data_IF_899916837833
#
_entry.id   IF_899916837833
#
_cell.length_a   1.000
_cell.length_b   1.000
_cell.length_c   1.000
_cell.angle_alpha   90.00
_cell.angle_beta   90.00
_cell.angle_gamma   90.00
#
_symmetry.space_group_name_H-M   'P 1'
#
loop_
_entity.id
_entity.type
_entity.pdbx_description
1 polymer ?
#
# COMPACT_ATOMS: atom_id res chain seq x y z
N UNK A 1 12.00 -34.92 72.34
CA UNK A 1 11.60 -35.71 73.36
C UNK A 1 10.37 -35.82 73.83
N UNK A 2 9.85 -36.65 75.09
CA UNK A 2 8.49 -36.93 75.19
C UNK A 2 7.21 -35.85 75.08
N UNK A 3 6.37 -36.68 74.47
CA UNK A 3 5.20 -35.65 75.21
C UNK A 3 4.47 -36.06 76.43
N UNK A 4 4.36 -35.52 77.39
CA UNK A 4 3.93 -35.68 78.77
C UNK A 4 2.51 -35.95 78.37
N UNK A 5 1.99 -37.20 78.71
CA UNK A 5 0.70 -37.39 78.88
C UNK A 5 0.04 -37.06 80.04
N UNK A 6 -1.12 -36.41 80.15
CA UNK A 6 -1.78 -35.84 81.46
C UNK A 6 -3.18 -36.49 81.13
N UNK A 7 -3.44 -37.64 81.54
CA UNK A 7 -4.69 -37.70 82.19
C UNK A 7 -5.25 -37.25 83.17
N UNK A 8 -6.81 -37.02 83.22
CA UNK A 8 -7.42 -36.56 84.41
C UNK A 8 -8.50 -35.77 84.24
N UNK A 9 -9.94 -36.41 84.27
CA UNK A 9 -11.45 -35.44 84.44
C UNK A 9 -11.36 -33.97 84.64
N UNK A 10 -12.78 -34.01 83.74
CA UNK A 10 -13.98 -33.32 83.80
C UNK A 10 -13.91 -31.56 84.25
N UNK A 11 -13.80 -30.53 83.05
CA UNK A 11 -14.26 -29.87 83.49
C UNK A 11 -14.57 -29.41 81.88
N UNK A 12 -16.10 -29.56 82.08
CA UNK A 12 -16.84 -28.59 80.88
C UNK A 12 -16.73 -27.57 80.44
N UNK A 13 -15.13 -27.28 80.05
CA UNK A 13 -14.60 -25.60 79.50
C UNK A 13 -14.70 -25.77 78.16
N UNK A 14 -16.48 -25.44 77.37
CA UNK A 14 -16.32 -25.08 76.14
C UNK A 14 -15.92 -25.74 75.27
N UNK A 15 -16.70 -26.50 74.24
CA UNK A 15 -16.47 -27.29 73.03
C UNK A 15 -15.36 -26.47 72.23
N UNK A 16 -14.47 -26.55 71.96
CA UNK A 16 -13.80 -26.24 71.26
C UNK A 16 -13.84 -26.68 69.61
N UNK A 17 -14.57 -27.50 69.06
CA UNK A 17 -14.49 -27.84 67.56
C UNK A 17 -15.36 -26.93 67.00
N UNK A 18 -16.07 -25.63 67.42
CA UNK A 18 -16.89 -24.77 66.43
C UNK A 18 -15.92 -23.72 66.64
N UNK A 19 -14.66 -24.04 66.92
CA UNK A 19 -13.73 -22.64 66.57
C UNK A 19 -12.45 -22.88 65.44
N UNK A 20 -12.97 -21.94 64.06
CA UNK A 20 -12.34 -22.37 63.07
C UNK A 20 -10.09 -22.23 63.00
N UNK A 21 -9.98 -22.78 64.14
CA UNK A 21 -8.50 -22.86 64.25
C UNK A 21 -8.32 -24.51 64.13
N UNK A 22 -6.81 -24.28 63.24
CA UNK A 22 -6.64 -26.16 63.08
C UNK A 22 -7.53 -26.89 62.05
N UNK A 23 -8.38 -27.07 61.66
CA UNK A 23 -9.33 -27.59 60.75
C UNK A 23 -8.57 -27.79 59.34
N UNK A 24 -8.22 -29.23 59.08
CA UNK A 24 -7.29 -29.80 57.64
C UNK A 24 -7.66 -29.20 56.10
N UNK A 25 -9.10 -29.05 56.47
CA UNK A 25 -9.82 -28.57 54.52
C UNK A 25 -10.72 -26.94 55.14
N UNK A 26 -10.22 -26.29 54.32
CA UNK A 26 -10.59 -25.00 54.28
C UNK A 26 -11.53 -24.93 52.71
N UNK A 27 -13.43 -24.51 52.70
CA UNK A 27 -13.21 -24.58 51.37
C UNK A 27 -14.21 -23.14 51.12
N UNK A 28 -13.57 -22.01 50.09
CA UNK A 28 -13.90 -20.62 50.06
C UNK A 28 -14.64 -21.04 48.93
N UNK A 29 -16.16 -20.15 48.77
CA UNK A 29 -16.25 -19.88 47.23
C UNK A 29 -16.11 -18.08 47.22
N UNK A 30 -16.04 -17.47 46.02
CA UNK A 30 -16.00 -16.07 46.56
C UNK A 30 -16.66 -15.74 45.09
N UNK A 31 -18.30 -14.87 45.65
CA UNK A 31 -18.73 -14.08 44.19
C UNK A 31 -18.40 -13.05 44.92
N UNK A 32 -17.74 -11.93 43.99
CA UNK A 32 -17.29 -10.54 43.86
C UNK A 32 -17.92 -9.62 42.77
N UNK A 33 -18.28 -8.57 43.42
CA UNK A 33 -19.02 -7.58 42.78
C UNK A 33 -18.16 -5.97 42.79
N UNK A 34 -17.92 -5.81 41.51
CA UNK A 34 -17.62 -4.27 41.74
C UNK A 34 -18.13 -3.19 40.92
N UNK A 35 -17.92 -2.61 40.96
CA UNK A 35 -18.68 -0.90 40.40
C UNK A 35 -18.06 0.50 40.63
N UNK A 36 -17.31 1.00 39.31
CA UNK A 36 -16.92 2.49 39.76
C UNK A 36 -17.83 3.08 39.77
N UNK A 37 -18.15 3.67 40.82
CA UNK A 37 -19.60 4.81 41.06
C UNK A 37 -18.53 6.12 40.32
N UNK A 38 -17.57 6.56 40.80
CA UNK A 38 -17.05 7.61 40.03
C UNK A 38 -15.65 7.71 39.81
N UNK A 39 -15.30 8.17 38.73
CA UNK A 39 -13.92 7.82 38.03
C UNK A 39 -13.51 9.05 37.39
N UNK A 40 -14.08 10.22 37.58
CA UNK A 40 -13.51 11.64 37.56
C UNK A 40 -13.18 12.20 36.05
N UNK A 41 -14.53 11.32 35.38
CA UNK A 41 -14.66 11.58 33.80
C UNK A 41 -13.59 11.02 32.87
N UNK A 42 -13.29 10.21 33.56
CA UNK A 42 -11.58 8.81 32.62
C UNK A 42 -12.76 7.90 32.09
N UNK A 43 -13.55 7.28 32.43
CA UNK A 43 -14.38 5.91 31.61
C UNK A 43 -15.15 6.86 30.50
N UNK A 44 -15.73 8.38 30.80
CA UNK A 44 -16.34 8.65 29.39
C UNK A 44 -15.31 9.84 28.61
N UNK A 45 -14.12 9.68 29.38
CA UNK A 45 -12.92 10.62 28.07
C UNK A 45 -12.40 8.94 26.97
N UNK A 46 -12.31 7.79 28.13
CA UNK A 46 -12.11 6.51 27.06
C UNK A 46 -12.65 6.00 26.06
N UNK A 47 -14.30 6.27 26.73
CA UNK A 47 -15.40 6.32 25.13
C UNK A 47 -15.30 7.05 24.41
N UNK A 48 -14.98 8.64 24.79
CA UNK A 48 -14.50 9.26 23.68
C UNK A 48 -13.25 9.00 22.41
N UNK A 49 -12.29 8.40 23.34
CA UNK A 49 -11.27 8.23 22.86
C UNK A 49 -11.64 6.41 21.59
N UNK A 50 -12.38 5.88 22.57
CA UNK A 50 -12.85 4.24 21.94
C UNK A 50 -13.69 4.70 20.69
N UNK A 51 -14.69 5.88 20.68
CA UNK A 51 -15.43 5.96 19.83
C UNK A 51 -14.66 7.05 18.23
N UNK A 52 -13.74 7.97 19.08
CA UNK A 52 -12.83 8.47 17.73
C UNK A 52 -11.72 7.34 17.29
N UNK A 53 -11.43 6.10 17.69
CA UNK A 53 -10.26 5.12 17.16
C UNK A 53 -11.38 4.54 16.23
N UNK A 54 -13.06 4.50 16.60
CA UNK A 54 -13.80 3.59 15.49
C UNK A 54 -13.90 4.38 14.09
N UNK A 55 -14.46 5.29 14.36
CA UNK A 55 -14.54 7.04 13.32
C UNK A 55 -12.81 6.49 12.41
N UNK A 56 -12.19 6.50 13.02
CA UNK A 56 -10.80 6.68 12.00
C UNK A 56 -10.93 4.64 11.91
N UNK A 57 -11.26 3.48 12.45
CA UNK A 57 -11.50 2.83 11.55
C UNK A 57 -12.17 2.78 10.25
N UNK A 58 -13.46 3.59 10.61
CA UNK A 58 -14.39 3.40 9.32
C UNK A 58 -14.20 4.64 8.34
N UNK A 59 -13.58 5.23 8.55
CA UNK A 59 -12.76 6.22 7.31
C UNK A 59 -11.79 5.69 6.62
N UNK A 60 -10.69 4.68 7.63
CA UNK A 60 -9.89 3.91 7.13
C UNK A 60 -10.63 2.60 6.29
N UNK A 61 -11.14 2.17 6.59
CA UNK A 61 -12.06 1.39 5.65
C UNK A 61 -12.29 1.60 4.40
N UNK A 62 -13.01 3.12 4.20
CA UNK A 62 -13.13 3.65 2.95
C UNK A 62 -12.02 3.93 1.99
N UNK A 63 -11.21 4.84 2.53
CA UNK A 63 -9.64 5.21 2.25
C UNK A 63 -9.14 3.22 1.54
N UNK A 64 -8.92 1.98 2.36
CA UNK A 64 -9.01 1.21 1.36
C UNK A 64 -9.66 1.15 0.22
N UNK A 65 -11.28 0.67 0.60
CA UNK A 65 -12.27 0.41 -0.60
C UNK A 65 -11.68 1.40 -1.95
N UNK A 66 -11.47 2.78 -1.46
CA UNK A 66 -10.55 3.43 -2.54
C UNK A 66 -9.78 3.63 -2.77
N UNK A 67 -8.74 2.80 -2.44
CA UNK A 67 -7.31 2.32 -3.10
C UNK A 67 -7.40 0.91 -4.26
N UNK A 68 -8.28 0.17 -3.42
CA UNK A 68 -8.95 -1.18 -3.74
C UNK A 68 -9.53 -1.11 -5.49
N UNK A 69 -10.17 -0.06 -5.23
CA UNK A 69 -11.25 0.26 -6.58
C UNK A 69 -9.71 1.25 -7.63
N UNK A 70 -8.66 2.22 -7.01
CA UNK A 70 -8.16 2.31 -8.08
C UNK A 70 -7.20 1.73 -8.75
N UNK A 71 -6.38 0.55 -7.87
CA UNK A 71 -5.85 -0.45 -8.17
C UNK A 71 -6.05 -1.08 -9.16
N UNK A 72 -7.31 -1.96 -8.78
CA UNK A 72 -8.04 -2.71 -10.15
C UNK A 72 -8.55 -2.10 -11.10
N UNK A 73 -8.78 -0.43 -11.34
CA UNK A 73 -8.98 0.08 -12.52
C UNK A 73 -7.44 0.07 -12.75
N UNK A 74 -6.38 0.60 -12.33
CA UNK A 74 -4.48 0.73 -12.91
C UNK A 74 -4.83 -0.78 -13.53
N UNK A 75 -4.67 -1.72 -13.04
CA UNK A 75 -4.72 -3.55 -13.49
C UNK A 75 -5.66 -3.82 -14.65
N UNK A 76 -6.99 -2.84 -14.98
CA UNK A 76 -7.42 -3.22 -16.03
C UNK A 76 -7.24 -2.20 -17.03
N UNK A 77 -6.83 -1.33 -16.89
CA UNK A 77 -6.45 -0.34 -17.92
C UNK A 77 -4.81 -1.09 -18.42
N UNK A 78 -3.96 -1.52 -17.84
CA UNK A 78 -2.78 -2.22 -18.03
C UNK A 78 -3.17 -3.45 -18.49
N UNK A 79 -3.76 -4.30 -18.76
CA UNK A 79 -3.92 -5.06 -19.29
C UNK A 79 -4.71 -4.87 -20.80
N UNK A 80 -5.41 -4.00 -20.25
CA UNK A 80 -5.98 -3.16 -21.83
C UNK A 80 -4.62 -2.93 -22.84
N UNK A 81 -3.94 -2.07 -21.85
CA UNK A 81 -2.69 -1.40 -22.51
C UNK A 81 -1.85 -3.04 -22.93
N UNK A 82 -1.46 -3.69 -22.36
CA UNK A 82 -0.61 -5.23 -22.52
C UNK A 82 -1.54 -6.04 -24.25
N UNK A 83 -2.61 -5.58 -24.11
CA UNK A 83 -3.38 -6.18 -25.66
C UNK A 83 -3.13 -5.30 -26.76
N UNK A 84 -3.36 -4.25 -26.76
CA UNK A 84 -3.31 -3.12 -27.36
C UNK A 84 -1.46 -3.33 -28.12
N UNK A 85 -0.30 -3.44 -27.43
CA UNK A 85 0.96 -3.38 -27.00
C UNK A 85 1.28 -4.56 -28.23
N UNK A 86 1.02 -5.71 -27.68
CA UNK A 86 0.67 -7.15 -28.25
C UNK A 86 0.39 -7.08 -29.74
N UNK A 87 -0.87 -6.66 -30.08
CA UNK A 87 -1.41 -6.23 -31.26
C UNK A 87 -0.42 -5.22 -32.32
N UNK A 88 -0.08 -3.98 -32.07
CA UNK A 88 1.34 -3.23 -32.46
C UNK A 88 2.00 -4.27 -32.59
N UNK A 89 2.50 -4.98 -31.82
CA UNK A 89 4.08 -5.74 -32.29
C UNK A 89 4.42 -6.89 -32.86
N UNK A 90 2.40 -7.55 -33.05
CA UNK A 90 2.08 -8.41 -33.78
C UNK A 90 1.71 -8.10 -35.49
N UNK A 91 1.55 -7.03 -35.98
CA UNK A 91 1.63 -6.35 -36.43
C UNK A 91 2.75 -6.03 -36.85
N UNK A 92 3.61 -5.25 -36.49
CA UNK A 92 5.47 -5.08 -36.69
C UNK A 92 5.79 -6.45 -37.21
N UNK A 93 5.65 -7.79 -36.91
CA UNK A 93 5.97 -8.63 -37.10
C UNK A 93 5.67 -9.12 -38.03
N UNK A 94 4.13 -9.30 -39.04
CA UNK A 94 3.57 -9.44 -39.76
C UNK A 94 4.29 -8.66 -41.05
N UNK A 95 4.09 -7.43 -40.84
CA UNK A 95 4.69 -6.44 -41.86
C UNK A 95 6.39 -6.77 -42.45
N UNK A 96 7.06 -7.15 -41.45
CA UNK A 96 8.48 -7.04 -41.60
C UNK A 96 8.94 -8.85 -42.12
N UNK A 97 7.70 -9.75 -42.08
CA UNK A 97 7.58 -11.18 -42.71
C UNK A 97 6.81 -10.75 -44.26
N UNK A 98 6.14 -9.61 -44.27
CA UNK A 98 6.24 -9.32 -45.94
C UNK A 98 6.64 -9.08 -46.37
N UNK A 99 7.73 -8.05 -45.95
CA UNK A 99 9.06 -6.96 -46.34
C UNK A 99 9.86 -7.85 -46.95
N UNK A 100 10.32 -9.60 -46.45
CA UNK A 100 11.41 -10.19 -46.39
C UNK A 100 10.93 -10.96 -47.77
N UNK A 101 9.59 -11.45 -47.19
CA UNK A 101 9.10 -12.40 -48.59
C UNK A 101 9.02 -11.74 -50.09
N UNK A 102 8.36 -9.92 -49.91
CA UNK A 102 9.08 -9.48 -51.42
C UNK A 102 10.76 -9.33 -51.78
N UNK A 103 11.34 -9.30 -50.32
CA UNK A 103 13.09 -8.95 -50.90
C UNK A 103 13.40 -10.73 -51.42
N UNK A 104 13.02 -11.52 -50.89
CA UNK A 104 13.22 -13.22 -51.08
C UNK A 104 12.72 -13.22 -52.86
N UNK A 105 11.79 -12.57 -52.86
CA UNK A 105 10.90 -13.10 -54.93
C UNK A 105 11.81 -12.10 -55.70
N UNK A 106 12.08 -10.63 -55.15
CA UNK A 106 13.01 -10.19 -55.89
C UNK A 106 14.64 -10.26 -56.34
N UNK A 107 14.76 -10.88 -54.61
CA UNK A 107 16.29 -11.73 -55.36
C UNK A 107 16.62 -12.86 -56.03
N UNK A 108 15.35 -13.69 -56.17
CA UNK A 108 15.31 -15.02 -57.10
C UNK A 108 15.32 -14.34 -58.41
N UNK A 109 15.00 -13.17 -58.69
CA UNK A 109 14.24 -12.91 -60.03
C UNK A 109 15.64 -12.20 -60.49
N UNK A 110 16.83 -11.63 -59.29
CA UNK A 110 17.73 -11.14 -59.66
C UNK A 110 17.60 -9.16 -59.22
N UNK A 111 16.70 -8.71 -59.16
CA UNK A 111 16.39 -7.37 -59.05
C UNK A 111 16.19 -6.99 -57.74
N UNK A 112 17.42 -7.56 -56.98
CA UNK A 112 17.48 -6.66 -55.43
C UNK A 112 19.06 -7.64 -55.08
N UNK A 113 19.66 -7.00 -54.45
CA UNK A 113 21.08 -7.87 -54.04
C UNK A 113 20.98 -8.33 -52.95
N UNK A 114 21.82 -9.80 -52.21
CA UNK A 114 21.64 -10.07 -50.77
C UNK A 114 21.50 -9.41 -49.55
N UNK A 115 22.81 -8.23 -50.32
CA UNK A 115 22.76 -7.08 -48.93
C UNK A 115 20.94 -6.46 -48.14
N UNK A 116 20.04 -6.85 -48.96
CA UNK A 116 18.61 -6.43 -49.00
C UNK A 116 18.04 -7.36 -48.15
N UNK A 117 18.10 -8.46 -48.59
CA UNK A 117 17.38 -9.78 -48.14
C UNK A 117 17.98 -9.97 -46.26
N UNK A 118 19.72 -10.25 -46.59
CA UNK A 118 19.98 -10.22 -45.18
C UNK A 118 18.98 -8.95 -44.10
N UNK A 119 19.50 -7.25 -44.85
CA UNK A 119 18.45 -6.39 -43.91
C UNK A 119 17.14 -6.99 -43.55
N UNK A 120 16.36 -7.62 -44.52
CA UNK A 120 14.75 -7.58 -44.50
C UNK A 120 14.94 -9.29 -43.48
N UNK A 121 15.99 -9.69 -43.37
CA UNK A 121 15.84 -10.95 -42.27
C UNK A 121 16.26 -10.82 -41.13
N UNK A 122 17.32 -9.81 -40.80
CA UNK A 122 17.41 -9.43 -39.45
C UNK A 122 16.31 -8.22 -38.72
N UNK A 123 15.72 -7.53 -39.66
CA UNK A 123 14.94 -6.96 -39.19
C UNK A 123 13.56 -7.82 -38.98
N UNK A 124 13.02 -8.86 -39.48
CA UNK A 124 11.95 -9.96 -39.14
C UNK A 124 12.24 -10.33 -37.53
N UNK A 125 13.82 -10.82 -37.46
CA UNK A 125 14.18 -12.06 -35.87
C UNK A 125 14.42 -10.73 -35.24
N UNK A 126 14.50 -9.43 -35.35
CA UNK A 126 14.73 -8.26 -34.55
C UNK A 126 12.93 -8.19 -33.88
N UNK A 127 12.21 -8.42 -34.52
CA UNK A 127 10.78 -8.12 -34.33
C UNK A 127 10.14 -9.51 -33.00
N UNK A 128 10.88 -11.01 -33.45
CA UNK A 128 10.11 -12.20 -32.94
C UNK A 128 10.79 -11.78 -31.35
N UNK A 129 11.65 -11.59 -30.79
CA UNK A 129 11.52 -10.49 -29.47
C UNK A 129 11.02 -9.92 -28.82
N UNK A 130 10.37 -9.09 -29.62
CA UNK A 130 9.26 -8.00 -29.24
C UNK A 130 8.06 -8.74 -29.22
N UNK A 131 7.78 -9.78 -29.67
CA UNK A 131 6.73 -10.21 -29.85
C UNK A 131 6.44 -11.05 -28.36
N UNK A 132 7.60 -12.13 -28.36
CA UNK A 132 7.50 -12.52 -27.00
C UNK A 132 7.52 -11.87 -26.12
N UNK A 133 8.25 -11.21 -25.76
CA UNK A 133 8.45 -9.66 -24.56
C UNK A 133 6.77 -9.40 -24.31
N UNK A 134 6.17 -9.30 -25.29
CA UNK A 134 4.92 -8.64 -25.33
C UNK A 134 3.42 -9.28 -25.17
N UNK A 135 3.78 -10.92 -25.48
CA UNK A 135 3.01 -12.06 -24.89
C UNK A 135 3.42 -12.37 -22.90
N UNK A 136 4.49 -12.13 -22.48
CA UNK A 136 5.03 -12.09 -20.90
C UNK A 136 4.19 -10.72 -20.70
N UNK A 137 4.30 -10.15 -21.02
CA UNK A 137 4.16 -8.81 -20.30
C UNK A 137 2.59 -8.26 -20.21
N UNK A 138 1.89 -9.53 -20.69
CA UNK A 138 0.72 -9.60 -21.36
C UNK A 138 -0.15 -10.46 -20.31
N UNK A 139 0.76 -11.36 -19.76
CA UNK A 139 0.53 -12.96 -18.78
C UNK A 139 0.60 -12.28 -17.71
N UNK A 140 1.58 -11.19 -17.66
CA UNK A 140 1.71 -10.83 -16.07
C UNK A 140 0.86 -9.29 -15.57
N UNK A 141 0.64 -9.00 -16.56
CA UNK A 141 -1.14 -7.91 -16.23
C UNK A 141 -2.01 -8.63 -16.32
N UNK A 142 -2.76 -9.66 -16.84
CA UNK A 142 -3.65 -10.30 -16.39
C UNK A 142 -3.42 -11.13 -15.13
N UNK A 143 -2.76 -11.97 -15.02
CA UNK A 143 -2.18 -12.28 -13.69
C UNK A 143 -2.33 -11.48 -12.39
N UNK A 144 -1.93 -10.41 -12.60
CA UNK A 144 -2.32 -8.94 -11.38
C UNK A 144 -3.90 -8.66 -11.52
N UNK A 145 -4.30 -8.36 -12.55
CA UNK A 145 -5.98 -7.95 -12.82
C UNK A 145 -6.20 -9.53 -12.11
N UNK A 146 -6.78 -10.70 -12.67
CA UNK A 146 -6.64 -11.99 -11.71
C UNK A 146 -6.49 -12.10 -10.65
N UNK A 147 -5.43 -11.79 -9.33
CA UNK A 147 -5.53 -11.48 -8.27
C UNK A 147 -6.26 -10.49 -7.86
N UNK A 148 -6.50 -9.59 -8.03
CA UNK A 148 -7.03 -8.16 -7.62
C UNK A 148 -8.54 -8.24 -7.65
N UNK A 149 -8.98 -9.30 -8.87
CA UNK A 149 -10.20 -9.45 -8.46
C UNK A 149 -10.70 -10.80 -8.19
N UNK A 150 -9.78 -11.29 -7.14
CA UNK A 150 -9.71 -12.31 -6.65
C UNK A 150 -10.11 -14.17 -7.09
N UNK A 151 -10.23 -13.98 -8.60
CA UNK A 151 -10.39 -15.00 -9.96
C UNK A 151 -9.46 -16.00 -9.70
N UNK A 152 -9.33 -17.23 -9.43
CA UNK A 152 -8.21 -18.26 -9.69
C UNK A 152 -7.56 -18.23 -10.66
N UNK A 153 -6.06 -17.93 -10.91
CA UNK A 153 -5.02 -17.78 -12.16
C UNK A 153 -5.43 -18.45 -13.21
N UNK A 154 -5.88 -19.82 -13.65
CA UNK A 154 -5.81 -20.60 -14.70
C UNK A 154 -7.58 -20.11 -15.39
N UNK A 155 -8.09 -18.88 -14.94
CA UNK A 155 -9.38 -18.17 -15.30
C UNK A 155 -9.20 -17.23 -16.70
N UNK A 156 -9.52 -17.87 -17.88
CA UNK A 156 -9.48 -17.00 -19.37
C UNK A 156 -10.23 -16.05 -19.26
N UNK A 157 -9.83 -14.68 -19.32
CA UNK A 157 -10.46 -13.32 -18.90
C UNK A 157 -10.69 -13.03 -20.44
N UNK A 158 -11.38 -12.30 -20.99
CA UNK A 158 -11.62 -11.62 -21.92
C UNK A 158 -12.05 -10.28 -21.91
N UNK A 159 -11.29 -8.99 -22.11
CA UNK A 159 -11.98 -7.84 -21.75
C UNK A 159 -12.70 -7.43 -23.10
N UNK A 160 -13.58 -6.51 -22.45
CA UNK A 160 -14.86 -5.92 -24.28
C UNK A 160 -14.54 -5.05 -24.22
N UNK A 161 -13.82 -4.15 -22.93
CA UNK A 161 -13.33 -2.29 -23.50
C UNK A 161 -12.46 -2.48 -24.29
N UNK A 162 -12.70 -1.61 -25.58
CA UNK A 162 -11.23 -0.86 -25.76
C UNK A 162 -10.59 0.99 -25.29
N UNK A 163 -9.68 0.22 -25.07
CA UNK A 163 -8.90 1.59 -24.68
C UNK A 163 -8.66 3.06 -25.30
N UNK A 164 -8.96 2.69 -26.94
CA UNK A 164 -9.16 3.65 -27.78
C UNK A 164 -10.74 4.05 -27.38
N UNK A 165 -11.47 4.31 -26.26
CA UNK A 165 -13.17 4.41 -27.13
C UNK A 165 -13.40 5.64 -26.26
N UNK A 166 -15.06 6.16 -27.02
CA UNK A 166 -15.49 7.06 -25.72
C UNK A 166 -15.67 6.45 -24.00
N UNK A 167 -15.67 7.59 -23.33
CA UNK A 167 -15.57 7.04 -21.60
C UNK A 167 -16.62 6.71 -21.36
N UNK A 168 -17.88 6.18 -22.27
CA UNK A 168 -19.23 5.85 -21.71
C UNK A 168 -19.05 4.38 -21.41
N UNK A 169 -18.14 3.68 -21.32
CA UNK A 169 -17.92 2.29 -20.67
C UNK A 169 -17.36 2.12 -19.12
N UNK A 170 -17.37 3.37 -18.63
CA UNK A 170 -16.94 3.92 -17.46
C UNK A 170 -18.50 4.55 -16.35
N UNK A 171 -18.36 3.74 -15.19
CA UNK A 171 -19.05 4.14 -14.30
C UNK A 171 -19.17 5.72 -14.23
N UNK A 172 -20.42 6.53 -14.18
CA UNK A 172 -20.71 7.74 -14.24
C UNK A 172 -20.26 8.50 -12.93
N UNK A 173 -19.40 8.18 -11.78
CA UNK A 173 -18.72 8.72 -10.99
C UNK A 173 -17.32 8.93 -11.44
N UNK A 174 -16.92 8.58 -12.96
CA UNK A 174 -15.87 8.69 -13.55
C UNK A 174 -15.67 9.55 -14.81
N UNK A 175 -17.14 9.45 -15.03
CA UNK A 175 -17.46 10.14 -16.38
C UNK A 175 -16.97 12.12 -16.39
N UNK A 176 -17.70 12.13 -14.94
CA UNK A 176 -17.90 14.19 -14.62
C UNK A 176 -16.95 14.47 -14.27
N UNK A 177 -15.63 14.04 -13.99
CA UNK A 177 -14.58 14.84 -13.79
C UNK A 177 -13.80 15.52 -14.61
N UNK A 178 -14.45 16.20 -16.09
CA UNK A 178 -14.15 16.80 -16.97
C UNK A 178 -13.52 18.01 -16.95
N UNK A 179 -14.16 18.94 -15.94
CA UNK A 179 -14.25 20.13 -17.01
C UNK A 179 -14.34 21.37 -15.60
N UNK A 180 -14.60 21.04 -14.22
CA UNK A 180 -14.32 21.84 -13.25
C UNK A 180 -13.94 21.21 -11.98
N UNK A 181 -12.97 20.90 -11.69
CA UNK A 181 -12.49 20.31 -10.30
C UNK A 181 -11.99 21.27 -9.48
N UNK A 182 -12.87 21.16 -7.99
CA UNK A 182 -13.02 22.48 -7.22
C UNK A 182 -11.82 21.76 -6.56
N UNK A 183 -10.35 22.06 -6.65
CA UNK A 183 -9.33 22.01 -6.06
C UNK A 183 -9.20 21.65 -4.15
N UNK A 184 -10.15 23.18 -4.14
CA UNK A 184 -10.08 23.43 -2.37
C UNK A 184 -11.27 23.08 -1.96
N UNK A 185 -12.49 22.50 -2.73
CA UNK A 185 -13.52 21.27 -1.68
C UNK A 185 -12.86 20.39 -1.38
N UNK A 186 -12.18 19.44 -3.07
CA UNK A 186 -11.37 18.32 -2.49
C UNK A 186 -10.56 18.58 -1.24
N UNK A 187 -9.79 19.28 -1.73
CA UNK A 187 -8.58 19.52 -0.56
C UNK A 187 -8.90 19.13 0.85
N UNK A 188 -10.06 20.32 0.94
CA UNK A 188 -10.79 20.19 2.52
C UNK A 188 -11.45 18.84 3.31
N UNK A 189 -12.08 18.34 2.01
CA UNK A 189 -12.75 16.74 3.09
C UNK A 189 -11.91 15.44 2.43
N UNK A 190 -10.92 15.56 2.92
CA UNK A 190 -9.61 14.39 2.37
C UNK A 190 -9.84 13.47 3.73
N UNK A 191 -9.88 12.63 3.43
CA UNK A 191 -9.51 10.98 4.60
C UNK A 191 -8.70 11.21 5.31
N UNK A 192 -7.31 11.69 4.86
CA UNK A 192 -6.25 11.60 5.55
C UNK A 192 -6.40 12.66 6.45
N UNK A 193 -6.91 13.70 6.17
CA UNK A 193 -7.17 15.49 7.26
C UNK A 193 -8.07 14.64 8.09
N UNK A 194 -9.45 14.29 7.66
CA UNK A 194 -10.35 13.51 8.55
C UNK A 194 -9.52 12.64 9.70
N UNK A 195 -8.73 11.65 9.49
CA UNK A 195 -7.95 10.62 10.08
C UNK A 195 -7.12 11.30 10.94
N UNK A 196 -6.51 12.66 10.78
CA UNK A 196 -5.21 13.32 11.31
C UNK A 196 -6.65 13.77 12.71
N UNK A 197 -7.58 14.54 12.14
CA UNK A 197 -8.35 15.60 13.13
C UNK A 197 -9.01 14.43 13.97
N UNK A 198 -9.37 13.10 13.82
CA UNK A 198 -9.63 12.35 15.05
C UNK A 198 -8.31 11.46 15.76
N UNK A 199 -7.52 11.86 15.26
CA UNK A 199 -5.87 11.40 15.79
C UNK A 199 -6.08 12.39 16.86
N UNK A 200 -6.13 13.88 16.51
CA UNK A 200 -6.37 15.11 17.64
C UNK A 200 -7.34 14.73 18.60
N UNK A 201 -8.45 14.23 18.09
CA UNK A 201 -9.51 14.26 19.59
C UNK A 201 -9.11 13.02 20.29
N UNK A 202 -8.32 12.02 19.78
CA UNK A 202 -7.70 11.23 20.61
C UNK A 202 -7.16 11.33 21.97
N UNK A 203 -6.16 12.25 21.53
CA UNK A 203 -5.12 12.79 22.43
C UNK A 203 -5.30 13.58 23.54
N UNK A 204 -6.82 14.55 22.81
CA UNK A 204 -7.20 15.51 23.63
C UNK A 204 -8.17 14.18 24.80
N UNK A 205 -8.89 13.64 24.17
CA UNK A 205 -9.41 12.52 25.25
C UNK A 205 -8.65 11.89 26.59
N UNK A 206 -6.91 11.42 25.28
CA UNK A 206 -6.46 10.73 26.55
C UNK A 206 -5.55 11.70 27.34
N UNK A 207 -5.71 13.42 27.16
CA UNK A 207 -4.82 14.45 28.28
C UNK A 207 -6.39 14.28 29.04
N UNK A 208 -7.53 14.58 28.83
CA UNK A 208 -8.23 14.33 30.06
C UNK A 208 -8.20 13.03 30.89
N UNK A 209 -8.03 11.68 30.50
CA UNK A 209 -7.76 10.38 31.03
C UNK A 209 -6.25 10.90 31.84
N UNK A 210 -5.30 11.56 31.56
CA UNK A 210 -4.59 11.82 32.25
C UNK A 210 -4.69 12.84 33.63
N UNK A 211 -5.28 13.96 33.25
CA UNK A 211 -6.15 14.79 34.13
C UNK A 211 -6.89 14.16 35.55
N UNK A 212 -7.54 13.12 35.01
CA UNK A 212 -8.67 12.28 35.51
C UNK A 212 -7.83 11.74 36.69
N UNK A 213 -6.46 11.33 36.27
CA UNK A 213 -5.43 10.50 36.90
C UNK A 213 -5.39 11.55 38.95
N UNK A 214 -5.20 12.48 38.89
CA UNK A 214 -5.00 13.47 39.86
C UNK A 214 -6.12 13.26 40.29
N UNK A 215 -7.38 12.74 40.27
CA UNK A 215 -8.87 13.87 40.96
C UNK A 215 -9.44 12.07 41.45
N UNK A 216 -9.92 12.08 42.61
CA UNK A 216 -10.45 10.94 43.29
C UNK A 216 -11.19 10.01 42.72
N UNK A 217 -11.38 8.43 42.82
CA UNK A 217 -11.77 7.51 42.13
C UNK A 217 -12.30 6.78 43.31
N UNK A 218 -14.08 6.65 43.57
CA UNK A 218 -14.57 6.12 43.93
C UNK A 218 -15.73 4.74 43.58
N UNK A 219 -15.37 3.77 43.98
CA UNK A 219 -15.79 2.40 43.41
C UNK A 219 -16.69 1.37 45.23
N UNK A 220 -18.13 1.24 44.68
CA UNK A 220 -18.46 0.29 45.86
C UNK A 220 -17.84 -1.49 45.26
N UNK A 221 -17.35 -1.67 46.29
CA UNK A 221 -17.03 -3.42 46.51
C UNK A 221 -17.89 -4.31 47.39
N UNK A 222 -18.71 -5.11 46.76
CA UNK A 222 -19.11 -6.40 47.44
C UNK A 222 -18.31 -7.55 47.28
N UNK A 223 -18.03 -8.51 48.09
CA UNK A 223 -17.16 -9.03 48.25
C UNK A 223 -18.59 -10.69 49.11
N UNK A 224 -18.94 -11.61 48.75
CA UNK A 224 -19.61 -12.61 49.45
C UNK A 224 -18.39 -13.72 49.26
N UNK A 225 -18.21 -14.22 50.46
CA UNK A 225 -16.66 -15.34 50.61
C UNK A 225 -17.60 -16.66 51.98
N UNK A 226 -18.66 -16.99 51.83
CA UNK A 226 -18.87 -18.15 52.29
C UNK A 226 -17.59 -19.12 52.30
N UNK A 227 -17.27 -19.33 53.71
CA UNK A 227 -16.08 -20.46 54.35
C UNK A 227 -16.60 -21.64 54.77
N UNK A 228 -16.59 -22.63 54.63
CA UNK A 228 -16.52 -23.43 54.73
C UNK A 228 -15.50 -24.28 55.24
N UNK A 229 -15.92 -25.08 56.48
CA UNK A 229 -14.35 -25.94 57.37
C UNK A 229 -14.53 -27.41 57.57
N UNK A 230 -15.47 -27.98 56.58
CA UNK A 230 -15.81 -29.45 56.51
C UNK A 230 -14.92 -30.85 56.72
N UNK A 231 -15.08 -31.42 57.60
CA UNK A 231 -14.14 -32.76 58.22
C UNK A 231 -13.92 -33.66 56.73
N UNK A 232 -14.79 -33.87 55.92
CA UNK A 232 -15.11 -34.33 54.90
C UNK A 232 -15.32 -33.45 53.37
N UNK A 233 -16.24 -33.99 53.06
CA UNK A 233 -16.53 -32.88 51.53
C UNK A 233 -17.97 -32.06 52.34
N UNK A 234 -17.81 -30.65 51.78
CA UNK A 234 -18.62 -29.80 52.09
C UNK A 234 -19.98 -30.15 51.52
N UNK A 235 -20.82 -29.74 52.91
CA UNK A 235 -22.80 -29.79 52.76
C UNK A 235 -22.51 -28.32 52.97
N UNK A 236 -24.00 -27.96 52.59
CA UNK A 236 -24.71 -26.52 53.04
C UNK A 236 -24.60 -26.20 54.02
N UNK A 237 -24.42 -26.80 55.11
CA UNK A 237 -24.67 -26.09 56.58
C UNK A 237 -23.12 -25.74 56.85
N UNK A 238 -22.24 -26.11 55.91
CA UNK A 238 -20.44 -25.85 57.04
C UNK A 238 -20.14 -24.76 56.35
N UNK A 239 -20.53 -24.13 55.33
CA UNK A 239 -20.46 -22.80 55.18
C UNK A 239 -21.10 -21.73 55.74
N UNK A 240 -20.01 -21.10 56.65
CA UNK A 240 -20.29 -19.39 57.39
C UNK A 240 -20.35 -18.76 56.56
N UNK A 241 -21.16 -18.09 55.80
CA UNK A 241 -21.54 -16.73 55.17
C UNK A 241 -20.90 -15.60 55.59
N UNK A 242 -19.67 -15.09 54.72
CA UNK A 242 -19.21 -13.75 54.53
C UNK A 242 -19.76 -13.17 53.66
N UNK A 243 -20.56 -11.58 54.54
CA UNK A 243 -19.93 -10.98 53.04
C UNK A 243 -19.82 -9.51 53.65
N UNK A 244 -19.37 -8.90 52.70
CA UNK A 244 -18.81 -7.01 53.22
C UNK A 244 -19.20 -6.77 52.14
N UNK A 245 -19.90 -5.19 52.62
CA UNK A 245 -20.34 -4.23 50.89
C UNK A 245 -19.28 -2.98 51.83
N UNK A 246 -18.40 -2.00 50.64
CA UNK A 246 -17.52 -1.47 51.16
C UNK A 246 -17.59 -0.61 50.08
N UNK A 247 -17.34 0.76 50.19
CA UNK A 247 -16.70 2.10 49.21
C UNK A 247 -15.41 2.44 49.78
N UNK A 248 -14.66 2.12 48.53
CA UNK A 248 -13.39 2.89 48.54
C UNK A 248 -12.96 3.82 47.91
N UNK A 249 -12.53 4.91 48.72
CA UNK A 249 -12.41 6.15 47.79
C UNK A 249 -10.70 6.08 47.58
N UNK A 250 -10.12 6.28 46.53
CA UNK A 250 -8.49 6.28 46.26
C UNK A 250 -8.08 7.33 45.89
N UNK A 251 -7.35 8.28 46.12
CA UNK A 251 -6.94 9.92 46.09
C UNK A 251 -5.58 9.54 46.17
N UNK A 252 -4.72 10.23 45.23
CA UNK A 252 -3.47 9.43 45.07
C UNK A 252 -2.67 11.25 45.57
N UNK A 253 -2.30 11.57 46.83
CA UNK A 253 -1.64 12.43 47.40
C UNK A 253 -0.35 12.65 46.75
N UNK A 254 0.83 11.79 46.88
CA UNK A 254 2.11 11.93 46.55
C UNK A 254 2.26 11.09 45.99
N UNK A 255 2.56 11.09 44.76
CA UNK A 255 3.13 10.46 43.10
C UNK A 255 4.48 10.32 42.57
N UNK A 256 5.14 11.62 43.32
CA UNK A 256 6.91 11.73 42.87
C UNK A 256 6.72 12.46 41.58
N UNK A 257 5.54 13.17 41.49
CA UNK A 257 5.61 14.16 40.17
C UNK A 257 5.16 13.23 38.81
N UNK A 258 4.69 12.15 39.23
CA UNK A 258 4.41 11.16 37.72
C UNK A 258 3.39 11.04 36.65
N UNK A 259 2.28 11.77 37.69
CA UNK A 259 1.08 12.49 37.01
C UNK A 259 1.04 13.96 36.42
N UNK A 260 2.32 14.68 37.26
CA UNK A 260 2.46 16.27 36.17
C UNK A 260 2.94 15.95 34.77
N UNK A 261 3.99 14.93 34.90
CA UNK A 261 4.39 13.96 34.18
C UNK A 261 4.07 13.53 33.24
N UNK A 262 3.11 12.84 33.24
CA UNK A 262 2.52 11.94 32.06
C UNK A 262 1.47 13.07 31.72
N UNK A 263 0.82 14.09 32.15
CA UNK A 263 -0.27 15.14 32.04
C UNK A 263 0.87 16.39 31.18
N UNK A 264 2.18 15.99 30.96
CA UNK A 264 3.09 17.10 30.31
C UNK A 264 2.93 16.16 28.81
N UNK A 265 3.31 15.12 29.22
CA UNK A 265 3.59 14.14 27.85
C UNK A 265 2.44 13.97 26.91
N UNK A 266 1.15 13.97 27.58
CA UNK A 266 -0.37 13.40 27.16
C UNK A 266 -0.45 15.11 26.46
N UNK A 267 0.04 16.13 27.18
CA UNK A 267 -0.43 17.47 27.01
C UNK A 267 0.46 17.95 25.05
N UNK A 268 2.13 17.28 25.23
CA UNK A 268 2.59 17.60 24.40
C UNK A 268 2.18 16.46 22.75
N UNK A 269 1.55 15.33 23.34
CA UNK A 269 1.18 14.49 22.37
C UNK A 269 -0.48 15.40 21.65
N UNK A 270 -1.25 16.02 21.97
CA UNK A 270 -2.21 16.89 21.81
C UNK A 270 -1.33 17.80 20.70
N UNK A 271 -0.18 18.51 20.87
CA UNK A 271 0.12 19.59 20.35
C UNK A 271 1.36 18.62 18.79
N UNK A 272 1.60 17.63 18.91
CA UNK A 272 1.99 17.16 18.14
C UNK A 272 1.17 16.23 17.11
N UNK A 273 -0.05 16.26 17.75
CA UNK A 273 -1.17 15.35 16.68
C UNK A 273 -1.75 17.13 16.13
N UNK A 274 -1.99 18.54 16.48
CA UNK A 274 -2.10 19.26 15.84
C UNK A 274 -1.46 19.54 14.88
N UNK A 275 -0.04 19.56 15.56
CA UNK A 275 1.14 20.64 14.19
C UNK A 275 1.06 18.92 13.15
N UNK A 276 0.98 17.48 13.29
CA UNK A 276 0.77 16.84 12.44
C UNK A 276 -0.58 16.95 11.43
N UNK A 277 -1.82 17.53 11.96
CA UNK A 277 -2.84 17.76 11.34
C UNK A 277 -2.94 19.25 10.35
N UNK A 278 -1.70 20.07 10.94
CA UNK A 278 -1.35 20.64 10.07
C UNK A 278 -0.36 20.32 8.86
N UNK A 279 0.34 19.48 9.14
CA UNK A 279 1.41 18.93 7.88
C UNK A 279 0.37 18.30 7.00
N UNK A 280 -0.50 17.04 7.52
CA UNK A 280 -1.47 16.64 6.56
C UNK A 280 -2.38 17.27 5.73
N UNK A 281 -2.60 18.55 6.37
CA UNK A 281 -3.34 19.73 5.43
C UNK A 281 -2.47 20.09 4.05
N UNK A 282 -1.46 20.48 4.29
CA UNK A 282 -0.51 20.99 3.49
C UNK A 282 -0.37 19.75 2.55
N UNK A 283 0.02 18.93 2.62
CA UNK A 283 0.64 17.46 1.81
C UNK A 283 -0.49 17.15 0.76
N UNK A 284 -1.87 17.41 1.64
CA UNK A 284 -3.51 17.14 1.38
C UNK A 284 -3.83 17.83 -0.46
N UNK A 285 -3.50 19.58 0.23
CA UNK A 285 -3.14 20.69 -0.84
C UNK A 285 -2.36 19.97 -1.74
N UNK A 286 -1.27 19.90 -1.59
CA UNK A 286 -0.18 19.50 -2.85
C UNK A 286 -0.23 18.83 -3.45
N UNK A 287 -0.52 16.94 -2.87
CA UNK A 287 -1.34 15.62 -3.77
C UNK A 287 -2.90 16.08 -4.77
N UNK A 288 -3.19 16.99 -4.01
CA UNK A 288 -4.52 17.53 -4.89
C UNK A 288 -4.10 18.27 -5.84
N UNK A 289 -3.35 19.52 -6.05
CA UNK A 289 -2.29 20.51 -7.01
C UNK A 289 -2.00 19.19 -8.16
N UNK A 290 -1.32 18.17 -7.31
CA UNK A 290 -0.40 17.53 -8.06
C UNK A 290 -1.62 16.35 -8.95
N UNK A 291 -2.53 15.57 -8.68
CA UNK A 291 -3.34 14.86 -9.04
C UNK A 291 -4.09 15.48 -10.65
N UNK A 292 -4.50 16.93 -9.78
CA UNK A 292 -4.97 17.25 -11.05
C UNK A 292 -3.96 18.17 -12.03
N UNK A 293 -3.15 18.09 -12.26
CA UNK A 293 -2.12 18.82 -12.99
C UNK A 293 -1.62 17.31 -13.99
N UNK A 294 -1.85 16.33 -13.13
CA UNK A 294 -1.13 14.98 -13.78
C UNK A 294 -2.53 14.57 -15.07
N UNK A 295 -3.95 14.38 -14.90
CA UNK A 295 -4.85 14.79 -14.95
C UNK A 295 -4.94 15.85 -16.26
N UNK A 296 -4.37 16.86 -16.31
CA UNK A 296 -4.31 18.32 -17.46
C UNK A 296 -3.02 17.64 -18.24
N UNK A 297 -1.65 16.98 -18.23
CA UNK A 297 -1.22 16.49 -18.32
C UNK A 297 -1.16 15.37 -19.71
N UNK A 298 -2.32 14.34 -18.99
CA UNK A 298 -2.56 13.08 -19.22
C UNK A 298 -3.53 13.30 -20.72
N UNK A 299 -4.28 14.64 -20.12
CA UNK A 299 -4.93 15.15 -21.83
C UNK A 299 -4.50 15.17 -22.49
N UNK A 300 -4.04 16.41 -22.44
CA UNK A 300 -3.09 16.83 -23.77
C UNK A 300 -2.15 16.22 -24.24
N UNK A 301 -1.03 15.33 -23.99
CA UNK A 301 -0.29 14.06 -24.30
C UNK A 301 -1.34 13.42 -24.99
N UNK A 302 -2.32 12.46 -24.75
CA UNK A 302 -3.79 11.72 -25.53
C UNK A 302 -4.08 12.43 -26.62
N UNK A 303 -4.60 13.64 -26.66
CA UNK A 303 -5.12 14.65 -27.63
C UNK A 303 -3.87 15.56 -28.34
N UNK A 304 -2.51 15.45 -28.25
CA UNK A 304 -1.80 15.82 -29.38
C UNK A 304 -0.94 14.44 -30.05
N UNK A 305 -1.20 13.15 -29.23
CA UNK A 305 -0.69 11.87 -30.13
C UNK A 305 -1.82 12.11 -30.79
N UNK A 306 -2.31 11.93 -31.28
CA UNK A 306 -3.78 11.78 -32.23
C UNK A 306 -3.31 12.47 -33.68
N UNK A 307 -3.03 13.15 -33.79
CA UNK A 307 -2.18 14.28 -34.92
C UNK A 307 -0.79 13.56 -35.31
N UNK A 308 0.26 13.14 -34.43
CA UNK A 308 1.56 12.29 -34.53
C UNK A 308 1.24 10.62 -35.27
N UNK A 309 -0.17 10.63 -35.07
CA UNK A 309 -0.43 8.98 -34.96
C UNK A 309 -0.85 8.90 -36.54
N UNK A 310 -1.71 10.00 -37.03
CA UNK A 310 -2.21 10.33 -38.15
C UNK A 310 -1.32 10.38 -39.61
N UNK A 311 -0.09 11.59 -39.08
CA UNK A 311 1.09 12.18 -39.59
C UNK A 311 1.96 10.89 -39.97
N UNK A 312 1.86 9.91 -38.56
CA UNK A 312 3.22 9.01 -39.27
C UNK A 312 2.79 7.86 -40.06
N UNK A 313 1.31 7.55 -39.84
CA UNK A 313 0.66 6.90 -40.63
C UNK A 313 0.82 6.87 -41.85
N UNK A 314 0.10 8.60 -42.20
CA UNK A 314 0.48 8.76 -43.59
C UNK A 314 2.05 9.00 -44.33
N UNK A 315 3.00 9.15 -43.14
CA UNK A 315 3.98 9.05 -43.91
C UNK A 315 4.81 7.42 -44.44
N UNK A 316 4.17 6.84 -43.68
CA UNK A 316 4.07 5.26 -43.45
C UNK A 316 3.66 4.96 -44.85
N UNK A 317 2.49 4.88 -45.47
CA UNK A 317 1.70 4.71 -46.35
C UNK A 317 2.81 5.47 -47.85
N UNK A 318 2.93 6.46 -47.70
CA UNK A 318 4.06 7.39 -49.04
C UNK A 318 5.91 6.29 -49.01
N UNK A 319 6.16 6.09 -47.97
CA UNK A 319 7.18 5.91 -48.02
C UNK A 319 7.12 3.87 -48.38
N UNK A 320 5.98 3.03 -47.84
CA UNK A 320 5.72 1.90 -48.64
C UNK A 320 5.25 2.11 -49.89
N UNK A 321 4.42 3.49 -50.61
CA UNK A 321 4.16 3.34 -52.34
C UNK A 321 5.51 3.73 -52.84
N UNK A 322 6.16 4.12 -52.25
CA UNK A 322 7.95 4.94 -52.90
C UNK A 322 8.86 3.88 -52.59
N UNK A 323 8.28 2.93 -51.97
CA UNK A 323 9.35 1.54 -51.83
C UNK A 323 9.15 0.50 -52.74
N UNK A 324 8.03 0.22 -53.01
CA UNK A 324 7.33 -0.85 -53.69
C UNK A 324 7.64 -0.13 -55.62
N UNK A 325 7.31 1.40 -55.51
CA UNK A 325 7.96 1.45 -56.51
C UNK A 325 9.28 2.39 -57.18
N UNK A 326 9.77 1.36 -56.30
CA UNK A 326 11.82 1.52 -56.32
C UNK A 326 12.12 2.88 -56.55
N UNK A 327 11.25 4.05 -55.78
CA UNK A 327 11.93 5.11 -55.83
C UNK A 327 12.48 5.88 -53.92
N UNK A 328 12.28 4.72 -52.77
CA UNK A 328 13.20 4.49 -51.74
C UNK A 328 13.57 3.59 -51.29
N UNK A 329 14.75 4.14 -50.38
CA UNK A 329 15.28 2.46 -49.94
C UNK A 329 14.54 1.96 -48.11
N UNK A 330 14.85 0.77 -48.16
CA UNK A 330 14.20 -0.16 -47.12
C UNK A 330 14.44 0.54 -45.79
N UNK A 331 15.68 1.65 -45.87
CA UNK A 331 15.77 2.37 -45.10
C UNK A 331 14.78 2.94 -44.27
N UNK A 332 14.65 3.99 -44.71
CA UNK A 332 13.33 4.81 -45.52
C UNK A 332 11.49 4.74 -44.77
N UNK A 333 11.54 3.29 -45.37
CA UNK A 333 10.46 2.55 -45.43
C UNK A 333 10.84 1.83 -43.76
N UNK A 334 11.62 1.33 -43.30
CA UNK A 334 11.93 0.83 -41.92
C UNK A 334 11.78 2.49 -41.25
N UNK A 335 12.70 2.86 -40.81
CA UNK A 335 12.70 4.03 -40.14
C UNK A 335 10.99 4.86 -40.09
N UNK A 336 10.39 4.72 -41.05
CA UNK A 336 8.88 5.69 -40.97
C UNK A 336 8.00 4.44 -40.60
N UNK A 337 8.25 3.30 -40.78
CA UNK A 337 7.26 1.91 -39.85
C UNK A 337 7.76 1.94 -38.51
N UNK A 338 8.87 2.65 -37.85
CA UNK A 338 9.29 2.38 -36.35
C UNK A 338 8.57 4.06 -35.54
N UNK A 339 8.73 5.25 -36.41
CA UNK A 339 7.89 6.24 -36.02
C UNK A 339 6.37 6.16 -35.90
N UNK A 340 5.62 5.19 -36.76
CA UNK A 340 4.13 4.75 -36.91
C UNK A 340 4.20 3.72 -35.30
N UNK A 341 5.15 2.95 -35.32
CA UNK A 341 5.11 1.86 -34.03
C UNK A 341 5.26 2.55 -32.57
N UNK A 342 6.29 3.59 -32.92
CA UNK A 342 6.44 4.62 -31.62
C UNK A 342 5.21 5.52 -31.44
N UNK A 343 4.46 6.08 -32.66
CA UNK A 343 3.68 7.06 -32.14
C UNK A 343 1.80 5.94 -31.73
N UNK A 344 2.19 5.12 -32.47
CA UNK A 344 0.86 4.31 -31.92
C UNK A 344 1.07 4.11 -30.00
N UNK A 345 2.34 3.42 -30.08
CA UNK A 345 2.77 2.96 -28.51
C UNK A 345 2.49 4.27 -27.46
N UNK A 346 3.17 5.49 -27.65
CA UNK A 346 3.11 6.57 -27.04
C UNK A 346 1.43 6.90 -27.10
N UNK A 347 0.42 6.29 -27.83
CA UNK A 347 -1.04 7.15 -28.45
C UNK A 347 -1.86 6.02 -26.95
N UNK A 348 -1.56 4.74 -27.45
CA UNK A 348 -1.81 3.87 -26.01
C UNK A 348 -1.47 4.02 -24.81
N UNK A 349 -0.13 4.32 -24.49
CA UNK A 349 -0.48 4.84 -23.29
C UNK A 349 -0.48 5.98 -22.79
N UNK A 350 -0.64 6.97 -23.69
CA UNK A 350 -1.43 8.20 -22.98
C UNK A 350 -2.93 8.10 -22.83
N UNK A 351 -3.46 7.33 -23.67
CA UNK A 351 -4.86 7.13 -23.36
C UNK A 351 -5.33 6.03 -21.88
N UNK A 352 -4.51 5.25 -22.00
CA UNK A 352 -4.36 4.25 -20.33
C UNK A 352 -4.06 5.61 -19.50
N UNK A 353 -3.06 6.50 -19.40
CA UNK A 353 -2.74 7.12 -18.24
C UNK A 353 -4.26 8.40 -17.95
N UNK A 354 -4.61 8.99 -18.81
CA UNK A 354 -5.53 9.51 -19.00
C UNK A 354 -6.99 8.86 -18.25
N UNK A 355 -7.21 7.75 -18.17
CA UNK A 355 -8.52 7.13 -17.71
C UNK A 355 -8.04 6.78 -16.36
N UNK A 356 -6.70 6.46 -15.84
CA UNK A 356 -5.93 6.12 -14.60
C UNK A 356 -6.07 7.47 -13.89
N UNK A 357 -5.79 8.47 -14.17
CA UNK A 357 -5.74 9.97 -13.98
C UNK A 357 -7.34 10.83 -13.57
N UNK A 358 -8.29 10.44 -14.95
CA UNK A 358 -9.72 10.45 -14.49
C UNK A 358 -10.27 10.10 -13.02
N UNK A 359 -9.73 8.54 -12.76
CA UNK A 359 -10.40 7.68 -11.72
C UNK A 359 -9.56 8.17 -10.80
N UNK A 360 -8.15 8.59 -10.43
CA UNK A 360 -7.55 9.06 -9.22
C UNK A 360 -8.07 10.19 -9.00
N UNK A 361 -8.14 10.87 -10.03
CA UNK A 361 -9.05 12.73 -9.23
C UNK A 361 -10.51 12.18 -8.41
N UNK A 362 -11.19 11.21 -9.17
CA UNK A 362 -12.91 11.56 -9.08
C UNK A 362 -12.28 10.53 -7.43
N UNK A 363 -11.30 9.50 -7.08
CA UNK A 363 -11.58 8.98 -5.97
C UNK A 363 -10.60 9.69 -4.76
N UNK A 364 -9.87 10.92 -5.12
CA UNK A 364 -9.14 11.74 -4.23
C UNK A 364 -9.92 12.15 -2.82
N UNK A 365 -10.75 12.40 -2.45
CA UNK A 365 -11.30 12.79 -1.17
C UNK A 365 -11.14 11.39 -0.56
N UNK A 366 -11.40 10.42 -1.20
CA UNK A 366 -11.39 8.89 -0.13
C UNK A 366 -9.94 8.69 0.26
N UNK A 367 -8.82 8.82 -1.17
CA UNK A 367 -7.43 8.07 -1.41
C UNK A 367 -6.74 8.62 -0.28
N UNK A 368 -5.70 7.41 0.35
CA UNK A 368 -5.05 7.76 0.94
C UNK A 368 -3.80 9.11 0.80
N UNK A 369 -3.28 9.51 1.40
CA UNK A 369 -1.96 10.49 1.18
C UNK A 369 -0.79 9.77 0.66
N UNK A 370 -0.34 10.55 -0.60
CA UNK A 370 1.25 9.21 -1.20
C UNK A 370 2.33 9.27 -0.15
N UNK A 371 2.10 7.98 0.82
CA UNK A 371 3.08 8.25 2.41
C UNK A 371 4.59 8.33 1.35
N UNK A 372 5.48 8.62 1.33
CA UNK A 372 6.55 7.94 0.80
C UNK A 372 7.92 8.91 -0.12
N UNK A 373 8.80 9.09 0.45
CA UNK A 373 9.92 9.33 -1.14
C UNK A 373 9.92 8.39 -2.33
N UNK A 374 9.57 7.14 -2.25
CA UNK A 374 9.54 6.13 -3.23
C UNK A 374 8.53 6.43 -4.24
N UNK A 375 7.05 7.01 -3.95
CA UNK A 375 6.27 7.67 -4.60
C UNK A 375 6.92 8.85 -5.42
N UNK A 376 7.60 9.58 -4.97
CA UNK A 376 8.34 10.87 -5.66
C UNK A 376 9.22 10.17 -7.19
N UNK A 377 10.00 9.61 -6.30
CA UNK A 377 11.34 8.10 -7.31
C UNK A 377 10.38 7.87 -8.10
N UNK A 378 9.47 7.01 -8.00
CA UNK A 378 8.70 6.55 -9.60
C UNK A 378 7.70 7.82 -10.04
N UNK A 379 7.80 8.84 -9.65
CA UNK A 379 6.78 9.94 -10.56
C UNK A 379 8.49 10.39 -11.46
N UNK A 380 9.54 10.35 -10.67
CA UNK A 380 11.03 10.42 -11.16
C UNK A 380 11.48 9.81 -12.80
N UNK A 381 11.62 8.92 -11.85
CA UNK A 381 11.98 7.31 -12.91
C UNK A 381 10.99 7.49 -14.23
N UNK A 382 10.03 8.16 -14.43
CA UNK A 382 8.31 7.93 -15.18
C UNK A 382 9.01 9.34 -16.10
N UNK A 383 9.35 10.38 -15.28
CA UNK A 383 9.96 11.10 -16.13
C UNK A 383 11.25 11.82 -16.50
N UNK A 384 11.79 10.94 -16.34
CA UNK A 384 13.32 10.90 -16.57
C UNK A 384 13.77 10.02 -18.03
N UNK A 385 13.35 8.50 -18.32
CA UNK A 385 13.09 7.89 -19.15
C UNK A 385 12.50 8.41 -20.51
N UNK A 386 11.55 9.58 -20.23
CA UNK A 386 11.18 10.20 -21.30
C UNK A 386 12.55 11.22 -21.78
N UNK A 387 13.48 11.85 -21.57
CA UNK A 387 14.76 12.30 -22.52
C UNK A 387 15.81 11.82 -22.29
N UNK A 388 15.94 11.27 -23.38
CA UNK A 388 17.44 10.69 -23.93
C UNK A 388 17.63 9.98 -25.17
N UNK A 389 17.54 11.37 -25.97
CA UNK A 389 18.34 11.07 -27.11
C UNK A 389 19.40 10.33 -27.40
N UNK A 390 19.30 9.02 -27.83
CA UNK A 390 20.11 8.09 -28.21
C UNK A 390 21.38 8.89 -29.24
N UNK A 391 22.74 9.51 -28.96
CA UNK A 391 23.52 9.80 -29.65
C UNK A 391 24.96 9.05 -29.21
N UNK A 392 24.63 8.47 -30.32
CA UNK A 392 26.75 7.90 -30.89
C UNK A 392 27.80 8.31 -30.18
N UNK A 393 28.61 7.39 -29.80
CA UNK A 393 30.03 7.48 -29.64
C UNK A 393 30.60 6.00 -29.85
N UNK A 394 31.68 6.11 -30.86
CA UNK A 394 32.16 4.97 -31.17
C UNK A 394 33.10 4.55 -30.14
N UNK A 395 33.54 3.44 -30.26
CA UNK A 395 35.19 2.69 -29.24
C UNK A 395 35.30 1.76 -30.82
N UNK A 396 36.63 1.92 -31.06
CA UNK A 396 37.18 0.69 -31.78
C UNK A 396 38.32 0.48 -31.61
N UNK A 397 38.84 -0.67 -31.24
CA UNK A 397 39.91 -1.27 -30.85
C UNK A 397 41.60 -1.56 -31.41
N UNK A 398 42.26 -0.63 -30.53
CA UNK A 398 43.83 -1.20 -30.52
C UNK A 398 44.67 -1.23 -29.53
N UNK A 399 45.71 -1.94 -28.69
CA UNK A 399 45.88 -3.36 -29.12
C UNK A 399 47.26 -3.51 -28.44
N UNK A 400 47.46 -4.76 -27.91
CA UNK A 400 48.63 -5.79 -27.63
C UNK A 400 49.97 -4.98 -26.20
N UNK A 401 50.65 -5.71 -25.79
CA UNK A 401 50.96 -7.49 -25.62
C UNK A 401 52.17 -7.09 -24.49
N UNK A 402 51.83 -8.31 -24.01
CA UNK A 402 53.41 -9.45 -23.29
C UNK A 402 53.66 -8.39 -21.47
N UNK A 403 53.62 -9.62 -20.49
CA UNK A 403 54.98 -9.16 -19.28
C UNK A 403 54.42 -10.48 -18.43
N UNK A 404 54.95 -11.29 -18.17
CA UNK A 404 55.07 -12.13 -16.87
C UNK A 404 56.29 -12.98 -16.79
N UNK A 405 56.41 -13.97 -15.90
CA UNK A 405 56.66 -13.09 -14.24
C UNK A 405 57.65 -13.40 -13.91
N UNK A 406 58.02 -12.62 -12.29
CA UNK A 406 59.59 -13.15 -11.70
C UNK A 406 59.36 -12.44 -10.59
N UNK A 407 59.44 -13.84 -9.51
CA UNK A 407 59.50 -13.67 -7.77
C UNK A 407 60.92 -14.68 -7.85
N UNK A 408 61.60 -14.29 -6.67
CA UNK A 408 61.88 -14.74 -5.18
C UNK A 408 62.22 -13.81 -3.90
N UNK A 409 61.47 -14.18 -2.95
CA UNK A 409 62.52 -13.65 -1.52
C UNK A 409 62.64 -12.02 -1.15
N UNK A 410 62.72 -12.10 -0.01
CA UNK A 410 62.04 -12.45 1.18
C UNK A 410 61.74 -11.14 2.22
N UNK A 411 61.48 -11.41 3.74
CA UNK A 411 61.94 -11.93 4.89
C UNK A 411 60.91 -11.90 6.09
N UNK A 412 60.71 -12.93 7.20
CA UNK A 412 60.21 -12.36 8.28
C UNK A 412 61.35 -12.25 9.20
N UNK A 413 61.13 -12.27 10.62
CA UNK A 413 60.57 -12.41 11.20
C UNK A 413 59.84 -11.19 12.89
N UNK A 414 58.56 -12.15 12.90
CA UNK A 414 57.87 -12.01 14.86
C UNK A 414 58.30 -10.43 15.60
N UNK A 415 56.91 -9.88 16.37
CA UNK A 415 56.20 -11.10 16.91
C UNK A 415 55.59 -10.19 18.05
N UNK A 416 54.09 -11.33 18.32
CA UNK A 416 53.40 -10.85 19.64
C UNK A 416 53.78 -11.48 20.40
N UNK A 417 53.67 -10.81 21.84
CA UNK A 417 52.31 -10.82 22.37
C UNK A 417 51.69 -10.12 23.42
N UNK A 418 50.53 -9.28 23.44
CA UNK A 418 49.12 -9.94 24.71
C UNK A 418 48.23 -9.49 23.80
#
# INVERSE_FOLDING_TARGET
ERFLDCGGTSASFGDFSDLPFGRSNIYRTNLSFSQLLYSAGRIGSQLRLARAARETAEVTLDSARAQVKLDTVQAYFDALLSDQLLAIAQTALQQAEQTLEQVRVARSVGAQPEFELLRAQVARDNQRPVVIRRQSDREIAYTRLRHLLDVPVGTRLNLVSQLEGDSQGLPAEFRTVAEEVDVDRIARNRAPILQAGLSVRMQEANLQVARSQRLPTISLNSLMSPVGYPETFPTPGDFRMNWTVGVSLQLPILDGGRLRADRMAAQAGVDEAKARLHAIRDDSELDTRVAVEQLRAARAAWEASAGTVEQAQRAYEIAEVRYREGISTQLELSDSRLLLEQARVNRAQAARDLQVARVRVALLPSLPLLSGPSAIQNAQLTGMQRVTPASNQQQSPAGQSQGSPANPSATNPTGVPQ
#
